data_IF_263679003381
#
_entry.id   IF_263679003381
#
_cell.length_a   1.000
_cell.length_b   1.000
_cell.length_c   1.000
_cell.angle_alpha   90.00
_cell.angle_beta   90.00
_cell.angle_gamma   90.00
#
_symmetry.space_group_name_H-M   'P 1'
#
loop_
_entity.id
_entity.type
_entity.pdbx_description
1 polymer ?
#
# COMPACT_ATOMS: atom_id res chain seq x y z
N UNK A 1 -3.01 13.58 19.99
CA UNK A 1 -3.42 14.18 18.28
C UNK A 1 -2.67 12.96 17.57
N UNK A 2 -3.98 12.89 16.54
CA UNK A 2 -3.51 12.14 15.98
C UNK A 2 -2.09 12.53 14.52
N UNK A 3 -1.35 11.50 14.42
CA UNK A 3 -0.10 11.46 13.13
C UNK A 3 -0.92 10.44 12.25
N UNK A 4 -0.41 11.30 11.10
CA UNK A 4 -0.68 11.12 9.75
C UNK A 4 1.02 10.16 9.29
N UNK A 5 0.80 8.96 9.03
CA UNK A 5 2.03 8.14 8.17
C UNK A 5 1.82 7.73 6.94
N UNK A 6 2.78 7.81 5.87
CA UNK A 6 2.40 7.32 4.44
C UNK A 6 3.79 6.40 4.59
N UNK A 7 2.82 5.02 4.02
CA UNK A 7 4.01 4.22 4.36
C UNK A 7 3.92 3.99 2.61
N UNK A 8 5.26 3.65 2.28
CA UNK A 8 5.89 2.73 1.07
C UNK A 8 5.72 1.63 0.77
N UNK A 9 4.08 1.39 0.29
CA UNK A 9 3.69 0.00 0.17
C UNK A 9 4.50 -1.06 -0.63
N UNK A 10 4.89 -0.28 -1.50
CA UNK A 10 5.56 -1.48 -2.68
C UNK A 10 7.08 -1.81 -2.06
N UNK A 11 7.45 -0.79 -1.23
CA UNK A 11 9.04 -1.39 -1.35
C UNK A 11 8.89 -2.40 0.01
N UNK A 12 7.50 -2.19 0.63
CA UNK A 12 7.80 -3.24 2.39
C UNK A 12 7.35 -4.49 1.17
N UNK A 13 6.70 -4.26 0.71
CA UNK A 13 6.05 -5.90 -0.23
C UNK A 13 7.04 -6.50 -0.46
N UNK A 14 7.65 -5.90 -1.50
CA UNK A 14 9.04 -6.50 -2.17
C UNK A 14 10.37 -7.09 -1.32
N UNK A 15 10.24 -6.42 -0.13
CA UNK A 15 11.51 -6.33 1.23
C UNK A 15 11.76 -8.62 0.97
N UNK A 16 12.99 -8.43 0.90
CA UNK A 16 13.64 -9.64 0.43
C UNK A 16 13.50 -10.60 -0.68
N UNK A 17 12.58 -9.59 -1.16
CA UNK A 17 11.82 -10.89 -2.02
C UNK A 17 11.95 -10.30 -3.70
N UNK A 18 11.58 -10.82 -5.00
CA UNK A 18 11.62 -10.12 -6.71
C UNK A 18 10.06 -9.61 -6.48
N UNK A 19 8.77 -10.52 -6.26
CA UNK A 19 7.79 -9.43 -5.97
C UNK A 19 6.88 -9.58 -5.61
N UNK A 20 6.49 -8.88 -5.36
CA UNK A 20 5.47 -8.18 -4.22
C UNK A 20 4.66 -8.96 -3.57
N UNK A 21 4.36 -9.13 -2.30
CA UNK A 21 3.04 -9.72 -1.34
C UNK A 21 2.38 -9.09 -0.78
N UNK A 22 1.23 -9.03 -0.89
CA UNK A 22 0.01 -8.51 -0.62
C UNK A 22 0.21 -8.78 0.74
N UNK A 23 0.43 -9.80 0.97
CA UNK A 23 0.18 -10.69 3.10
C UNK A 23 1.13 -9.73 3.55
N UNK A 24 2.53 -10.45 3.36
CA UNK A 24 3.66 -9.67 3.67
C UNK A 24 3.60 -8.04 4.07
N UNK A 25 2.91 -7.19 2.88
CA UNK A 25 2.62 -5.80 2.93
C UNK A 25 2.05 -5.64 4.72
N UNK A 26 0.69 -6.64 4.56
CA UNK A 26 -0.57 -6.52 5.20
C UNK A 26 0.11 -6.68 6.59
N UNK A 27 0.94 -7.47 6.77
CA UNK A 27 1.57 -7.97 7.99
C UNK A 27 2.75 -7.07 8.84
N UNK A 28 3.06 -6.26 7.66
CA UNK A 28 3.56 -5.29 8.18
C UNK A 28 3.28 -4.23 8.69
N UNK A 29 2.24 -3.70 7.94
CA UNK A 29 1.47 -2.99 8.39
C UNK A 29 0.37 -2.98 10.05
N UNK A 30 -0.12 -4.37 9.93
CA UNK A 30 -1.10 -4.63 10.97
C UNK A 30 0.23 -4.59 11.70
N UNK A 31 1.55 -4.99 12.41
CA UNK A 31 2.53 -4.51 13.36
C UNK A 31 2.97 -3.24 13.82
N UNK A 32 2.70 -2.41 12.06
CA UNK A 32 3.11 -1.16 12.51
C UNK A 32 1.73 0.19 13.54
N UNK A 33 0.65 -0.38 13.05
CA UNK A 33 -0.47 0.04 13.67
C UNK A 33 -0.30 -0.35 15.25
N UNK A 34 0.14 -1.92 15.47
CA UNK A 34 -0.20 -2.22 16.85
C UNK A 34 0.66 -0.99 17.40
N UNK A 35 1.65 -1.09 17.11
CA UNK A 35 3.13 0.16 18.02
C UNK A 35 2.62 1.46 17.65
N UNK A 36 1.69 2.18 16.86
CA UNK A 36 1.21 2.99 16.85
C UNK A 36 0.05 3.33 16.80
N UNK A 37 -1.23 2.82 17.70
CA UNK A 37 -2.15 3.21 17.38
C UNK A 37 -3.08 4.34 17.14
N UNK A 38 -2.19 5.52 17.89
CA UNK A 38 -2.56 6.99 17.25
C UNK A 38 -2.67 7.66 15.98
N UNK A 39 -1.65 6.75 14.95
CA UNK A 39 -1.48 7.01 13.75
C UNK A 39 -2.67 7.01 12.92
N UNK A 40 -2.60 7.40 11.38
CA UNK A 40 -3.52 7.30 10.53
C UNK A 40 -2.68 6.83 9.41
N UNK A 41 -2.51 5.59 8.84
CA UNK A 41 -1.65 5.18 7.85
C UNK A 41 -2.39 4.87 6.51
N UNK A 42 -1.28 5.95 5.88
CA UNK A 42 -1.81 6.01 4.41
C UNK A 42 -0.61 4.85 3.75
N UNK A 43 -1.37 3.67 3.04
CA UNK A 43 -0.66 3.17 2.29
C UNK A 43 -0.95 3.33 0.33
N UNK A 44 0.81 3.51 0.23
CA UNK A 44 0.71 3.48 -1.40
C UNK A 44 1.77 2.39 -2.14
N UNK A 45 1.00 2.29 -3.17
CA UNK A 45 1.80 1.32 -4.17
C UNK A 45 1.62 2.24 -5.86
N UNK A 46 2.96 1.42 -6.13
CA UNK A 46 2.68 1.58 -7.12
C UNK A 46 1.70 1.28 -8.54
N UNK A 47 1.87 1.85 -9.50
CA UNK A 47 0.74 2.17 -10.41
C UNK A 47 0.94 0.48 -11.20
N UNK A 48 1.66 -0.56 -11.01
CA UNK A 48 1.54 -1.79 -11.58
C UNK A 48 1.55 -2.59 -10.43
N UNK A 49 1.58 -2.46 -9.31
CA UNK A 49 1.41 -3.55 -7.53
C UNK A 49 0.49 -4.67 -8.18
N UNK A 50 -0.62 -4.15 -8.44
CA UNK A 50 -1.63 -5.31 -8.79
C UNK A 50 -1.73 -5.83 -9.92
N UNK A 51 0.02 -5.60 -10.70
CA UNK A 51 0.09 -6.78 -11.91
C UNK A 51 1.42 -8.00 -11.48
N UNK A 52 1.81 -7.41 -10.45
CA UNK A 52 2.68 -8.37 -9.88
C UNK A 52 2.29 -8.94 -8.78
N UNK A 53 1.63 -8.92 -7.87
CA UNK A 53 1.11 -9.60 -6.60
C UNK A 53 0.98 -10.58 -7.37
N UNK A 54 0.67 -12.13 -6.54
CA UNK A 54 0.34 -13.43 -6.87
C UNK A 54 -1.27 -13.31 -7.38
N UNK A 55 -1.74 -14.20 -8.12
CA UNK A 55 -3.19 -13.57 -8.59
C UNK A 55 -4.15 -14.25 -7.76
N UNK A 56 -4.23 -14.77 -6.92
CA UNK A 56 -4.66 -14.95 -5.69
C UNK A 56 -4.79 -14.38 -4.75
N UNK A 57 -4.20 -13.48 -4.70
CA UNK A 57 -4.32 -11.57 -3.91
C UNK A 57 -5.10 -10.53 -4.51
N UNK A 58 -5.05 -10.56 -5.79
CA UNK A 58 -5.71 -9.48 -6.51
C UNK A 58 -7.24 -9.42 -6.28
N UNK A 59 -7.66 -10.03 -5.90
CA UNK A 59 -9.06 -9.82 -5.31
C UNK A 59 -8.95 -9.06 -3.87
N UNK A 60 -8.70 -9.51 -3.01
CA UNK A 60 -8.42 -8.47 -1.61
C UNK A 60 -7.49 -7.40 -1.97
N UNK A 61 -6.36 -7.31 -2.97
CA UNK A 61 -6.05 -5.90 -3.77
C UNK A 61 -7.03 -5.10 -3.61
N UNK A 62 -7.77 -5.12 -4.86
CA UNK A 62 -8.78 -4.31 -5.56
C UNK A 62 -9.83 -3.96 -4.23
N UNK A 63 -10.15 -5.23 -3.35
CA UNK A 63 -11.18 -4.62 -2.23
C UNK A 63 -10.93 -3.39 -1.23
N UNK A 64 -9.42 -4.00 -1.14
CA UNK A 64 -8.53 -2.89 -0.35
C UNK A 64 -8.26 -1.20 -0.76
N UNK A 65 -8.36 -1.50 -2.07
CA UNK A 65 -8.39 -0.15 -3.00
C UNK A 65 -9.50 0.59 -2.92
N UNK A 66 -10.39 -0.29 -3.18
CA UNK A 66 -12.02 0.31 -3.38
C UNK A 66 -12.43 0.75 -2.10
N UNK A 67 -12.11 0.58 -0.48
CA UNK A 67 -11.94 0.36 0.59
C UNK A 67 -11.33 1.97 1.37
N UNK A 68 -9.74 2.34 0.14
CA UNK A 68 -9.35 3.32 0.67
C UNK A 68 -8.17 2.72 1.69
N UNK A 69 -8.24 1.70 1.80
CA UNK A 69 -6.86 0.96 2.46
C UNK A 69 -5.58 1.41 2.57
N UNK A 70 -5.64 1.00 0.41
CA UNK A 70 -4.78 1.18 -0.09
C UNK A 70 -4.92 2.13 -1.47
N UNK A 71 -3.64 3.30 -1.15
CA UNK A 71 -3.64 3.83 -2.84
C UNK A 71 -2.57 3.72 -3.83
N UNK A 72 -3.80 2.97 -5.22
CA UNK A 72 -2.67 3.07 -6.17
C UNK A 72 -3.37 3.49 -7.20
N UNK A 73 -2.19 4.53 -7.67
CA UNK A 73 -2.66 5.38 -8.78
C UNK A 73 -2.82 4.69 -10.03
N UNK A 74 -3.41 5.36 -10.80
CA UNK A 74 -3.69 4.34 -12.04
C UNK A 74 -2.70 4.34 -13.44
N UNK A 75 -2.51 3.68 -14.07
CA UNK A 75 -1.46 3.43 -14.74
C UNK A 75 -1.67 5.06 -15.59
N UNK A 76 -0.49 5.45 -15.94
CA UNK A 76 -0.59 6.68 -17.02
C UNK A 76 -0.53 8.00 -15.96
N UNK A 77 -0.81 7.81 -14.72
CA UNK A 77 -0.69 9.03 -13.74
C UNK A 77 0.65 8.79 -13.05
N UNK A 78 1.58 8.95 -14.01
CA UNK A 78 3.04 8.96 -13.77
C UNK A 78 3.44 10.46 -13.40
N UNK A 79 4.86 10.49 -12.50
CA UNK A 79 4.59 11.92 -12.27
C UNK A 79 3.70 12.45 -10.86
N UNK A 80 2.48 11.94 -11.26
CA UNK A 80 1.75 12.50 -10.23
C UNK A 80 1.08 12.38 -8.72
N UNK A 81 2.28 10.94 -8.09
CA UNK A 81 2.21 10.50 -7.17
C UNK A 81 2.49 11.28 -5.87
N UNK A 82 3.16 12.76 -6.22
CA UNK A 82 3.05 13.50 -5.20
C UNK A 82 1.38 13.99 -4.40
N UNK A 83 0.50 14.05 -5.69
CA UNK A 83 -0.51 14.30 -5.50
C UNK A 83 -1.61 13.36 -4.16
N UNK A 84 -1.37 12.26 -4.48
CA UNK A 84 -2.17 11.39 -3.98
C UNK A 84 -2.03 11.22 -2.69
N UNK A 85 -0.55 11.16 -2.47
CA UNK A 85 0.33 11.49 -0.97
C UNK A 85 0.01 12.53 -0.45
N UNK A 86 -0.51 14.09 -1.24
CA UNK A 86 -0.40 15.20 -0.24
C UNK A 86 -1.79 15.41 -0.20
N UNK A 87 -2.85 14.74 -0.66
CA UNK A 87 -4.34 14.84 -0.42
C UNK A 87 -4.67 13.88 0.44
#
# INVERSE_FOLDING_TARGET
>A
MTKHVVVDGSNIATEGRQMPSLRQLKEAVAAFVDERPDSLITIVVDATFGHRIDPSEVAEFDADVSNNRIVAPPAGAVGRGDAFVLS
#
